data_IF_006418720990
#
_entry.id   IF_006418720990
#
_cell.length_a   1.000
_cell.length_b   1.000
_cell.length_c   1.000
_cell.angle_alpha   90.00
_cell.angle_beta   90.00
_cell.angle_gamma   90.00
#
_symmetry.space_group_name_H-M   'P 1'
#
loop_
_entity.id
_entity.type
_entity.pdbx_description
1 polymer ?
#
# COMPACT_ATOMS: atom_id res chain seq x y z
N UNK A 1 22.07 9.69 1.44
CA UNK A 1 21.94 9.56 0.35
C UNK A 1 20.98 8.76 -0.25
N UNK A 2 20.65 7.47 0.00
CA UNK A 2 19.70 7.12 -1.07
C UNK A 2 19.63 6.76 -2.01
N UNK A 3 20.87 6.19 -2.44
CA UNK A 3 21.98 5.59 -3.52
C UNK A 3 21.43 3.96 -3.21
N UNK A 4 21.43 3.42 -4.54
CA UNK A 4 21.25 3.81 -5.78
C UNK A 4 19.67 4.75 -6.46
N UNK A 5 19.04 4.44 -4.98
CA UNK A 5 17.35 4.95 -5.67
C UNK A 5 17.16 6.54 -6.03
N UNK A 6 17.89 6.87 -5.69
CA UNK A 6 17.82 8.34 -5.85
C UNK A 6 18.48 8.86 -7.66
N UNK A 7 19.11 7.87 -8.18
CA UNK A 7 19.92 8.09 -9.46
C UNK A 7 19.23 7.44 -10.39
N UNK A 8 18.29 5.76 -10.19
CA UNK A 8 17.57 5.42 -10.64
C UNK A 8 16.16 5.80 -10.59
N UNK A 9 15.12 6.91 -9.82
CA UNK A 9 14.16 7.69 -9.70
C UNK A 9 14.26 8.88 -10.77
N UNK A 10 15.68 9.45 -10.95
CA UNK A 10 15.82 10.48 -12.59
C UNK A 10 15.61 9.61 -13.57
N UNK A 11 16.05 8.21 -13.66
CA UNK A 11 15.35 7.68 -15.10
C UNK A 11 14.00 6.86 -14.98
N UNK A 12 12.95 7.53 -14.47
CA UNK A 12 11.92 6.90 -14.14
C UNK A 12 11.69 6.39 -13.25
N UNK A 13 12.64 5.13 -12.94
CA UNK A 13 12.27 3.85 -12.04
C UNK A 13 11.51 4.19 -10.56
N UNK A 14 10.86 4.87 -10.20
CA UNK A 14 10.32 5.28 -9.04
C UNK A 14 9.63 4.23 -8.72
N UNK A 15 10.01 3.26 -7.69
CA UNK A 15 9.38 2.23 -7.03
C UNK A 15 8.76 2.65 -5.87
N UNK A 16 7.25 2.32 -5.57
CA UNK A 16 6.46 2.62 -4.28
C UNK A 16 6.85 2.10 -3.00
N UNK A 17 7.04 2.11 -2.23
CA UNK A 17 7.22 1.03 -0.84
C UNK A 17 6.56 -0.48 -0.59
N UNK A 18 6.73 -1.47 -0.33
CA UNK A 18 6.35 -2.65 -0.82
C UNK A 18 4.74 -2.73 -0.31
N UNK A 19 4.61 -2.12 1.45
CA UNK A 19 3.13 -2.29 1.88
C UNK A 19 2.28 -1.39 1.17
N UNK A 20 2.97 -0.51 0.95
CA UNK A 20 1.45 0.65 -0.25
C UNK A 20 1.41 0.11 -1.40
N UNK A 21 2.38 -0.66 -1.72
CA UNK A 21 1.58 -1.11 -3.18
C UNK A 21 0.98 -2.15 -3.15
N UNK A 22 0.76 -3.44 -2.02
CA UNK A 22 0.14 -3.88 -1.39
C UNK A 22 -1.21 -3.64 -1.45
N UNK A 23 -0.72 -3.03 -0.14
CA UNK A 23 -2.65 -1.77 0.07
C UNK A 23 -3.06 -1.39 -1.25
N UNK A 24 -2.59 -0.96 -2.80
CA UNK A 24 -2.94 -0.26 -3.46
C UNK A 24 -3.83 -1.06 -4.58
N UNK A 25 -3.16 -2.21 -4.54
CA UNK A 25 -3.43 -3.52 -4.92
C UNK A 25 -4.37 -4.40 -4.75
N UNK A 26 -4.68 -4.24 -3.66
CA UNK A 26 -5.69 -5.00 -2.51
C UNK A 26 -7.11 -3.89 -2.50
N UNK A 27 -7.31 -2.44 -2.93
CA UNK A 27 -8.00 -1.41 -3.25
C UNK A 27 -8.29 -1.93 -4.79
N UNK A 28 -7.77 -2.09 -5.81
CA UNK A 28 -7.98 -2.30 -6.93
C UNK A 28 -8.36 -3.53 -7.69
N UNK A 29 -8.31 -4.69 -6.59
CA UNK A 29 -8.73 -5.63 -7.27
C UNK A 29 -9.77 -5.85 -6.72
N UNK A 30 -10.22 -5.31 -5.14
CA UNK A 30 -11.59 -4.84 -5.15
C UNK A 30 -12.88 -3.66 -5.90
N UNK A 31 -11.92 -3.33 -7.43
CA UNK A 31 -12.79 -2.29 -8.41
C UNK A 31 -12.59 -0.97 -7.88
N UNK A 32 -11.87 -0.53 -7.08
CA UNK A 32 -11.06 0.44 -6.92
C UNK A 32 -12.56 1.81 -6.31
N UNK A 33 -11.97 2.99 -6.26
CA UNK A 33 -13.06 4.33 -6.50
C UNK A 33 -14.34 4.17 -7.14
N UNK A 34 -14.13 3.70 -8.37
CA UNK A 34 -15.16 3.52 -10.13
C UNK A 34 -15.93 2.24 -9.30
N UNK A 35 -15.32 1.04 -8.39
CA UNK A 35 -15.79 0.54 -8.02
C UNK A 35 -17.18 0.38 -6.71
N UNK A 36 -17.19 1.48 -6.23
CA UNK A 36 -18.34 1.86 -5.04
C UNK A 36 -19.38 2.42 -5.44
N UNK A 37 -19.37 2.63 -7.19
CA UNK A 37 -20.57 3.35 -7.49
C UNK A 37 -21.60 1.86 -7.84
N UNK A 38 -20.89 1.08 -8.16
CA UNK A 38 -21.64 0.08 -8.41
C UNK A 38 -22.60 -0.79 -7.16
N UNK A 39 -21.96 -0.21 -6.11
CA UNK A 39 -21.98 -1.58 -4.43
C UNK A 39 -23.58 0.13 -4.05
N UNK A 40 -22.98 1.11 -4.47
CA UNK A 40 -23.88 1.97 -3.46
C UNK A 40 -25.24 1.81 -4.71
N UNK A 41 -25.61 1.72 -5.92
CA UNK A 41 -26.65 1.14 -6.64
C UNK A 41 -27.04 -0.19 -6.31
N UNK A 42 -26.08 -1.08 -5.64
CA UNK A 42 -26.81 -2.35 -5.04
C UNK A 42 -27.38 -1.73 -3.59
N UNK A 43 -26.89 -1.32 -3.11
CA UNK A 43 -27.65 -0.79 -2.00
C UNK A 43 -28.81 0.06 -1.99
N UNK A 44 -29.13 1.06 -3.01
CA UNK A 44 -29.99 1.50 -3.48
C UNK A 44 -31.06 0.75 -4.03
N UNK A 45 -31.29 -0.47 -5.05
CA UNK A 45 -31.76 -1.43 -5.22
C UNK A 45 -32.35 -2.65 -4.01
N UNK A 46 -31.28 -2.65 -2.99
CA UNK A 46 -32.20 -3.26 -1.75
C UNK A 46 -33.08 -2.48 -0.61
N UNK A 47 -32.96 -1.32 -0.86
CA UNK A 47 -33.52 -0.16 0.02
C UNK A 47 -34.85 -0.07 -0.89
N UNK A 48 -34.92 -0.02 -1.91
CA UNK A 48 -36.23 0.20 -3.04
C UNK A 48 -36.97 -0.95 -2.52
N UNK A 49 -36.61 -2.46 -2.98
CA UNK A 49 -37.60 -3.57 -2.69
C UNK A 49 -37.60 -3.66 -1.23
N UNK A 50 -37.12 -3.77 -0.42
CA UNK A 50 -37.30 -3.32 1.09
C UNK A 50 -38.48 -2.62 1.20
N UNK A 51 -38.94 -1.07 0.84
CA UNK A 51 -39.28 -0.23 0.64
C UNK A 51 -40.66 -1.01 0.23
N UNK A 52 -40.91 -1.48 -0.61
CA UNK A 52 -41.89 -1.93 -1.76
C UNK A 52 -42.70 -3.02 -1.12
N UNK A 53 -42.14 -3.36 -0.42
CA UNK A 53 -42.20 -4.98 0.35
C UNK A 53 -43.40 -4.60 1.83
N UNK A 54 -42.81 -3.43 1.72
CA UNK A 54 -42.85 -2.92 3.62
C UNK A 54 -44.76 -2.15 2.96
N UNK A 55 -44.52 -1.31 1.67
CA UNK A 55 -46.26 -0.86 1.13
C UNK A 55 -47.25 -1.88 0.96
N UNK A 56 -46.30 -2.68 -0.15
CA UNK A 56 -47.56 -3.99 -0.34
C UNK A 56 -47.72 -4.67 0.99
N UNK A 57 -47.41 -4.54 1.97
CA UNK A 57 -47.84 -5.39 3.26
C UNK A 57 -48.76 -4.44 3.97
N UNK A 58 -48.36 -3.07 3.92
CA UNK A 58 -49.39 -2.29 5.01
C UNK A 58 -50.66 -2.27 3.93
N UNK A 59 -50.45 -2.29 2.46
CA UNK A 59 -51.74 -2.11 1.91
C UNK A 59 -52.63 -3.25 1.66
N UNK A 60 -51.78 -4.45 1.99
CA UNK A 60 -52.62 -5.79 2.11
C UNK A 60 -53.60 -5.66 3.81
N UNK A 61 -52.83 -5.34 4.80
CA UNK A 61 -53.62 -4.56 5.93
C UNK A 61 -54.40 -3.97 5.97
N UNK A 62 -54.64 -2.96 5.48
CA UNK A 62 -55.09 -1.78 5.33
C UNK A 62 -56.30 -1.95 4.33
N UNK A 63 -56.23 -3.02 3.64
CA UNK A 63 -57.57 -3.44 3.21
C UNK A 63 -58.34 -4.34 3.65
N UNK A 64 -57.36 -5.42 4.38
CA UNK A 64 -58.47 -6.49 5.24
C UNK A 64 -59.25 -5.48 6.45
N UNK A 65 -58.42 -4.39 7.01
CA UNK A 65 -58.95 -3.69 8.00
C UNK A 65 -60.39 -3.10 7.07
N UNK A 66 -60.28 -2.52 6.01
CA UNK A 66 -61.47 -1.55 5.43
C UNK A 66 -62.62 -2.92 5.07
N UNK A 67 -62.34 -4.07 4.59
CA UNK A 67 -62.97 -4.66 3.97
C UNK A 67 -64.24 -5.40 5.52
N UNK A 68 -63.68 -5.80 6.92
CA UNK A 68 -63.58 -5.84 7.95
C UNK A 68 -64.52 -4.60 8.13
N UNK A 69 -64.48 -3.94 8.48
CA UNK A 69 -65.22 -2.56 8.76
C UNK A 69 -66.48 -2.44 7.73
N UNK A 70 -66.43 -2.62 6.43
CA UNK A 70 -67.57 -2.76 5.61
C UNK A 70 -68.88 -3.70 5.38
N UNK A 71 -68.13 -4.79 6.05
CA UNK A 71 -68.37 -6.04 6.56
C UNK A 71 -69.13 -5.76 7.81
N UNK A 72 -68.89 -5.31 9.25
CA UNK A 72 -69.20 -4.84 9.81
C UNK A 72 -70.63 -3.84 9.88
N UNK A 73 -70.29 -2.82 8.62
CA UNK A 73 -71.47 -1.90 8.77
C UNK A 73 -72.79 -2.38 8.00
N UNK A 74 -72.39 -3.46 7.02
CA UNK A 74 -73.32 -4.00 6.33
C UNK A 74 -74.34 -5.37 7.36
N UNK A 75 -73.69 -6.23 7.91
CA UNK A 75 -73.94 -7.26 8.51
C UNK A 75 -74.36 -6.98 10.13
N UNK A 76 -73.79 -5.84 10.72
CA UNK A 76 -74.02 -5.46 12.10
C UNK A 76 -73.48 -6.57 13.18
N UNK A 77 -74.75 -6.73 13.63
CA UNK A 77 -74.56 -8.09 14.81
C UNK A 77 -74.30 -9.65 14.40
N UNK A 78 -74.86 -9.73 13.08
CA UNK A 78 -74.15 -10.74 12.17
C UNK A 78 -72.81 -11.50 11.91
N UNK A 79 -71.98 -10.06 12.07
CA UNK A 79 -70.86 -10.08 12.11
C UNK A 79 -70.04 -10.36 13.41
N UNK A 80 -69.80 -11.63 13.32
CA UNK A 80 -69.15 -11.81 14.69
C UNK A 80 -67.54 -12.06 14.82
N UNK A 81 -67.37 -11.57 14.12
CA UNK A 81 -65.61 -12.11 13.68
C UNK A 81 -65.05 -11.09 14.71
N UNK A 82 -63.37 -11.53 15.34
CA UNK A 82 -62.79 -10.25 16.34
C UNK A 82 -62.45 -9.43 15.50
N UNK A 83 -62.22 -8.21 15.62
CA UNK A 83 -61.63 -6.94 14.76
C UNK A 83 -60.12 -6.90 14.35
N UNK A 84 -60.66 -6.67 13.51
CA UNK A 84 -59.04 -7.09 11.83
C UNK A 84 -57.70 -6.07 12.74
N UNK A 85 -58.29 -5.05 13.38
CA UNK A 85 -57.17 -3.81 14.25
C UNK A 85 -57.02 -4.77 15.40
N UNK A 86 -57.26 -5.77 16.23
CA UNK A 86 -57.21 -6.51 17.24
C UNK A 86 -56.36 -7.60 17.24
N UNK A 87 -56.70 -8.38 15.49
CA UNK A 87 -55.75 -9.39 15.48
C UNK A 87 -54.21 -9.15 14.46
N UNK A 88 -54.57 -7.73 13.88
CA UNK A 88 -53.07 -7.59 13.01
C UNK A 88 -52.29 -6.50 14.26
N UNK A 89 -52.77 -5.95 15.32
CA UNK A 89 -51.83 -5.49 16.29
C UNK A 89 -50.41 -5.88 15.96
N UNK A 90 -49.95 -6.85 16.08
CA UNK A 90 -48.98 -7.31 16.51
C UNK A 90 -47.97 -6.93 14.91
N UNK A 91 -48.42 -7.54 14.10
CA UNK A 91 -48.27 -6.94 12.25
C UNK A 91 -47.66 -5.76 12.51
N UNK A 92 -48.96 -4.73 12.73
CA UNK A 92 -48.57 -3.09 12.64
C UNK A 92 -47.88 -2.76 13.89
N UNK A 93 -47.57 -3.02 14.60
CA UNK A 93 -46.50 -3.05 15.63
C UNK A 93 -44.81 -3.57 14.82
N UNK A 94 -44.56 -4.75 14.41
CA UNK A 94 -43.52 -4.86 13.36
C UNK A 94 -43.17 -4.22 11.88
N UNK A 95 -44.55 -3.89 11.44
CA UNK A 95 -44.12 -2.93 10.52
C UNK A 95 -44.03 -1.50 10.09
N UNK A 96 -44.17 -0.89 11.80
CA UNK A 96 -43.95 0.31 12.28
C UNK A 96 -42.63 0.15 12.66
N UNK A 97 -41.69 -1.01 13.46
CA UNK A 97 -40.04 -1.06 13.33
C UNK A 97 -39.54 -1.01 12.37
N UNK A 98 -39.97 -1.80 11.35
CA UNK A 98 -39.42 -1.90 10.11
C UNK A 98 -39.15 -0.65 9.23
N UNK A 99 -40.22 0.18 9.59
CA UNK A 99 -40.33 1.48 8.96
C UNK A 99 -39.18 2.74 9.44
N UNK A 100 -39.15 2.13 10.38
CA UNK A 100 -38.00 3.33 11.44
C UNK A 100 -36.98 2.59 11.43
N UNK A 101 -36.48 1.29 11.06
CA UNK A 101 -34.93 0.59 10.78
C UNK A 101 -34.95 1.41 8.88
N UNK A 102 -36.04 1.20 8.44
CA UNK A 102 -35.51 1.46 7.04
C UNK A 102 -35.35 3.22 6.35
N UNK A 103 -36.50 4.31 7.40
CA UNK A 103 -35.87 5.06 7.84
C UNK A 103 -33.96 5.54 8.24
N UNK A 104 -33.88 5.31 9.22
CA UNK A 104 -32.40 5.19 9.75
C UNK A 104 -31.84 4.55 8.73
N UNK A 105 -31.77 3.51 8.10
CA UNK A 105 -30.75 2.90 7.09
C UNK A 105 -30.99 3.99 5.71
N UNK A 106 -31.84 4.81 5.55
CA UNK A 106 -31.73 5.47 4.19
C UNK A 106 -31.07 6.85 4.77
N UNK A 107 -31.10 7.30 6.42
CA UNK A 107 -30.14 8.56 6.80
C UNK A 107 -28.82 8.23 6.86
N UNK A 108 -28.25 6.99 6.77
CA UNK A 108 -27.00 6.59 6.83
C UNK A 108 -26.58 6.51 5.40
N UNK A 109 -27.40 5.89 4.43
CA UNK A 109 -26.87 5.74 3.15
C UNK A 109 -26.60 7.01 2.74
N UNK A 110 -27.22 8.12 2.86
CA UNK A 110 -27.25 9.73 2.89
C UNK A 110 -25.93 9.91 3.29
N UNK A 111 -25.51 9.63 4.20
CA UNK A 111 -24.26 9.83 4.82
C UNK A 111 -23.07 9.50 4.05
N UNK A 112 -23.01 7.69 3.27
CA UNK A 112 -22.47 7.48 2.69
C UNK A 112 -22.09 7.71 1.49
N UNK A 113 -23.45 8.19 1.09
CA UNK A 113 -23.36 9.03 -0.79
C UNK A 113 -22.99 10.16 -0.52
N UNK A 114 -22.85 11.01 0.50
CA UNK A 114 -21.91 12.34 0.69
C UNK A 114 -20.34 12.39 0.98
N UNK A 115 -20.06 11.30 1.87
CA UNK A 115 -18.73 10.66 2.17
C UNK A 115 -18.00 10.26 0.92
N UNK A 116 -18.88 9.38 0.13
CA UNK A 116 -18.18 9.08 -1.22
C UNK A 116 -18.08 10.68 -2.12
N UNK A 117 -18.66 11.47 -2.14
CA UNK A 117 -19.23 12.77 -2.96
C UNK A 117 -17.46 13.79 -2.67
N UNK A 118 -17.61 13.70 -1.24
CA UNK A 118 -16.69 14.82 -0.69
C UNK A 118 -15.18 14.25 -1.36
N UNK A 119 -15.28 12.70 -0.94
CA UNK A 119 -13.79 12.16 -0.93
C UNK A 119 -12.99 11.64 -2.33
N UNK A 120 -14.48 11.93 -3.35
CA UNK A 120 -14.09 11.37 -4.52
C UNK A 120 -12.41 12.08 -5.54
N UNK A 121 -12.36 13.45 -4.95
CA UNK A 121 -10.93 13.81 -5.49
C UNK A 121 -10.03 13.23 -4.31
N UNK A 122 -10.05 12.55 -3.73
CA UNK A 122 -8.66 12.72 -2.36
C UNK A 122 -8.65 10.78 -3.44
N UNK A 123 -9.87 10.31 -3.53
CA UNK A 123 -9.59 8.81 -4.05
C UNK A 123 -9.06 8.61 -5.24
N UNK A 124 -9.34 9.97 -6.42
CA UNK A 124 -8.83 9.71 -7.32
C UNK A 124 -7.89 9.30 -7.75
N UNK A 125 -6.70 9.33 -6.93
CA UNK A 125 -5.37 9.08 -7.00
C UNK A 125 -5.30 7.20 -7.44
N UNK A 126 -6.00 6.88 -6.33
CA UNK A 126 -5.99 5.49 -6.83
C UNK A 126 -6.10 4.92 -8.13
N UNK A 127 -6.97 5.54 -9.16
CA UNK A 127 -7.23 5.16 -10.13
C UNK A 127 -6.64 5.08 -11.17
N UNK A 128 -5.20 5.88 -10.72
CA UNK A 128 -3.63 5.62 -11.63
C UNK A 128 -3.04 4.04 -11.86
N UNK A 129 -3.28 3.77 -13.21
CA UNK A 129 -2.70 2.65 -13.69
C UNK A 129 -1.49 3.11 -14.54
N UNK A 130 -0.02 2.23 -14.04
CA UNK A 130 0.58 2.14 -12.53
C UNK A 130 0.41 3.04 -11.28
N UNK A 131 -0.04 2.65 -10.45
CA UNK A 131 0.00 4.08 -9.80
C UNK A 131 1.29 4.65 -9.47
N UNK A 132 1.94 4.12 -9.67
CA UNK A 132 3.63 5.31 -10.30
C UNK A 132 3.53 6.89 -11.20
N UNK A 133 2.53 6.73 -11.80
CA UNK A 133 2.11 7.46 -12.67
C UNK A 133 1.59 8.57 -11.53
N UNK A 134 0.99 8.59 -10.83
CA UNK A 134 1.03 9.62 -9.98
C UNK A 134 2.07 10.01 -8.77
N UNK A 135 3.10 9.81 -8.84
CA UNK A 135 4.18 10.30 -8.22
C UNK A 135 4.70 11.50 -8.85
N UNK A 136 5.60 12.32 -8.24
CA UNK A 136 6.33 13.10 -8.62
C UNK A 136 7.35 12.07 -9.26
N UNK A 137 7.71 12.87 -10.77
CA UNK A 137 8.71 12.57 -11.15
C UNK A 137 10.01 13.59 -10.77
N UNK A 138 10.87 13.01 -10.49
CA UNK A 138 12.23 13.43 -10.19
C UNK A 138 12.88 14.24 -11.60
N UNK A 139 12.68 15.71 -11.89
CA UNK A 139 12.75 16.43 -13.35
C UNK A 139 14.29 16.81 -13.69
N UNK A 140 14.56 16.50 -14.74
CA UNK A 140 15.94 17.60 -15.07
C UNK A 140 15.84 19.05 -14.97
N UNK A 141 16.31 20.37 -14.46
CA UNK A 141 16.11 21.32 -14.47
C UNK A 141 16.06 21.80 -15.83
N UNK A 142 14.69 22.88 -15.81
CA UNK A 142 14.49 23.43 -17.56
C UNK A 142 15.11 24.25 -18.20
N UNK A 143 16.06 24.66 -17.19
CA UNK A 143 17.02 25.85 -17.95
C UNK A 143 18.49 24.90 -17.35
N UNK A 144 18.96 24.23 -18.17
CA UNK A 144 19.92 23.79 -18.03
C UNK A 144 21.12 23.66 -19.78
N UNK A 145 22.05 25.12 -19.72
CA UNK A 145 23.04 24.64 -20.91
C UNK A 145 24.09 23.90 -21.26
N UNK A 146 24.02 23.82 -20.16
CA UNK A 146 25.33 22.43 -20.49
C UNK A 146 25.40 20.97 -20.27
N UNK A 147 26.48 20.32 -20.97
CA UNK A 147 26.36 19.29 -20.71
C UNK A 147 26.82 18.40 -19.45
N UNK A 148 26.75 19.22 -18.59
CA UNK A 148 27.43 18.81 -17.10
C UNK A 148 26.46 17.93 -15.79
N UNK A 149 25.38 17.83 -15.84
CA UNK A 149 24.30 17.19 -15.74
C UNK A 149 24.55 15.21 -15.99
N UNK A 150 24.41 15.55 -17.26
CA UNK A 150 24.81 13.98 -17.33
C UNK A 150 26.01 13.60 -16.83
N UNK A 151 27.15 14.76 -17.37
CA UNK A 151 28.52 13.97 -16.31
C UNK A 151 28.41 13.87 -15.02
N UNK A 152 27.45 14.56 -14.33
CA UNK A 152 27.59 14.17 -12.80
C UNK A 152 26.68 13.12 -12.66
N UNK A 153 25.46 12.71 -13.34
CA UNK A 153 24.92 11.53 -13.06
C UNK A 153 25.68 10.53 -13.56
N UNK A 154 26.17 10.72 -14.82
CA UNK A 154 27.19 9.50 -15.87
C UNK A 154 28.23 9.17 -14.51
N UNK A 155 29.44 10.17 -13.96
CA UNK A 155 30.53 9.83 -13.05
C UNK A 155 30.07 9.23 -11.40
N UNK A 156 28.46 9.63 -11.21
CA UNK A 156 27.83 8.91 -9.52
C UNK A 156 27.56 7.72 -10.39
N UNK A 157 27.04 7.23 -11.58
CA UNK A 157 26.88 5.66 -12.09
C UNK A 157 28.06 5.19 -11.63
N UNK A 158 28.95 5.72 -12.18
CA UNK A 158 30.30 4.78 -12.33
C UNK A 158 30.94 4.32 -11.10
N UNK A 159 31.31 5.69 -10.15
CA UNK A 159 31.75 5.42 -8.95
C UNK A 159 30.71 4.44 -8.22
N UNK A 160 29.47 4.23 -8.58
CA UNK A 160 28.54 3.21 -7.33
C UNK A 160 29.44 2.18 -8.31
N UNK A 161 29.35 1.91 -9.47
CA UNK A 161 29.76 0.38 -10.11
C UNK A 161 30.88 -0.08 -10.13
N UNK A 162 31.58 1.11 -9.37
CA UNK A 162 33.27 0.86 -9.26
C UNK A 162 33.16 0.39 -7.30
N UNK A 163 31.86 0.89 -6.76
CA UNK A 163 31.81 0.32 -5.15
C UNK A 163 31.38 -1.08 -5.63
N UNK A 164 30.71 -1.37 -6.07
CA UNK A 164 30.16 -2.89 -6.68
C UNK A 164 31.34 -3.66 -6.69
N UNK A 165 31.86 -3.30 -7.60
CA UNK A 165 33.29 -4.00 -7.96
C UNK A 165 34.46 -4.14 -6.82
N UNK A 166 34.39 -3.18 -5.63
CA UNK A 166 35.52 -3.48 -4.90
C UNK A 166 34.86 -4.85 -3.88
N UNK A 167 33.44 -4.85 -3.45
CA UNK A 167 32.89 -5.42 -2.80
C UNK A 167 32.65 -7.14 -3.72
N UNK A 168 32.66 -6.81 -4.54
CA UNK A 168 32.96 -8.31 -5.72
C UNK A 168 34.61 -8.56 -5.30
N UNK A 169 35.35 -7.87 -5.40
CA UNK A 169 37.22 -8.06 -4.79
C UNK A 169 37.26 -8.29 -3.64
N UNK A 170 36.27 -8.27 -2.66
CA UNK A 170 36.23 -8.54 -1.55
C UNK A 170 36.10 -9.76 -0.78
N UNK A 171 34.62 -9.97 -1.62
CA UNK A 171 34.51 -11.47 -1.34
C UNK A 171 34.99 -12.55 -1.97
N UNK A 172 36.03 -12.06 -3.20
CA UNK A 172 36.81 -13.12 -3.67
C UNK A 172 38.18 -12.99 -3.12
N UNK A 173 38.89 -12.31 -2.22
CA UNK A 173 39.62 -12.15 -1.40
C UNK A 173 39.24 -13.20 -0.27
N UNK A 174 38.12 -12.90 0.68
CA UNK A 174 38.03 -13.34 1.81
C UNK A 174 37.34 -15.66 1.14
N UNK A 175 37.27 -16.05 -0.02
CA UNK A 175 37.07 -16.95 -0.34
C UNK A 175 38.65 -17.70 -0.65
N UNK A 176 39.41 -16.84 -1.31
CA UNK A 176 41.25 -17.07 -1.26
C UNK A 176 41.54 -17.81 -0.09
N UNK A 177 41.19 -16.49 1.16
CA UNK A 177 41.60 -16.91 2.54
C UNK A 177 41.10 -18.04 3.11
N UNK A 178 39.79 -18.38 3.15
CA UNK A 178 39.72 -19.31 3.23
C UNK A 178 40.01 -20.44 2.85
N UNK A 179 40.22 -20.78 1.61
CA UNK A 179 41.30 -21.70 0.91
C UNK A 179 42.41 -22.16 1.16
N UNK A 180 43.02 -20.87 1.39
CA UNK A 180 43.94 -20.85 2.06
C UNK A 180 44.37 -21.42 3.37
N UNK A 181 43.36 -21.04 4.34
CA UNK A 181 43.43 -21.76 5.54
C UNK A 181 42.87 -22.99 5.42
N UNK A 182 41.89 -23.63 4.57
CA UNK A 182 41.72 -24.94 4.40
C UNK A 182 43.06 -25.70 4.13
N UNK A 183 43.86 -25.45 3.27
CA UNK A 183 45.35 -26.24 2.66
C UNK A 183 46.28 -25.78 3.46
N UNK A 184 46.31 -25.47 4.66
CA UNK A 184 47.30 -24.66 5.36
C UNK A 184 47.54 -25.90 6.63
N UNK A 185 48.40 -26.98 6.61
CA UNK A 185 48.40 -28.07 7.15
C UNK A 185 49.73 -28.06 7.44
N UNK A 186 49.84 -27.51 9.32
CA UNK A 186 51.42 -26.99 9.88
C UNK A 186 51.69 -28.47 10.53
N UNK A 187 50.52 -29.17 10.80
CA UNK A 187 51.13 -30.39 11.71
C UNK A 187 52.41 -31.35 11.19
N UNK A 188 52.42 -31.90 10.21
CA UNK A 188 53.90 -32.24 9.65
C UNK A 188 54.70 -31.65 9.75
N UNK A 189 55.04 -30.02 9.56
CA UNK A 189 56.27 -28.86 9.17
C UNK A 189 56.61 -28.79 10.89
N UNK A 190 55.55 -28.95 11.83
CA UNK A 190 55.47 -29.11 13.37
C UNK A 190 56.62 -30.14 13.62
N UNK A 191 56.07 -31.31 13.19
CA UNK A 191 56.46 -32.91 13.74
C UNK A 191 58.06 -32.62 13.19
N UNK A 192 58.26 -32.19 11.76
CA UNK A 192 59.55 -32.04 11.09
C UNK A 192 60.76 -30.90 12.04
N UNK A 193 60.21 -30.24 12.63
CA UNK A 193 60.76 -28.65 12.98
C UNK A 193 61.63 -29.32 14.61
N UNK A 194 63.34 -29.50 13.59
CA UNK A 194 63.94 -29.47 15.54
C UNK A 194 64.37 -28.22 16.50
N UNK A 195 63.91 -26.90 15.56
CA UNK A 195 64.53 -25.71 16.04
C UNK A 195 63.11 -24.60 16.60
N UNK A 196 63.12 -23.27 16.19
CA UNK A 196 62.65 -22.55 16.82
C UNK A 196 61.18 -22.60 16.36
N UNK A 197 59.76 -23.02 17.02
CA UNK A 197 58.49 -23.16 16.56
C UNK A 197 57.85 -21.88 16.20
N UNK A 198 58.54 -20.66 16.78
CA UNK A 198 58.32 -19.09 16.78
C UNK A 198 58.30 -18.73 15.23
N UNK A 199 59.77 -19.06 14.65
CA UNK A 199 60.49 -19.04 13.66
C UNK A 199 59.63 -19.22 12.48
N UNK A 200 58.66 -21.05 12.75
CA UNK A 200 58.11 -21.60 11.80
C UNK A 200 56.86 -20.91 11.62
N UNK A 201 55.97 -20.70 12.41
CA UNK A 201 54.53 -19.85 12.82
C UNK A 201 54.80 -18.10 12.07
N UNK A 202 55.59 -17.77 11.98
CA UNK A 202 55.87 -16.54 11.36
C UNK A 202 56.59 -16.41 9.95
N UNK A 203 56.68 -17.88 9.25
CA UNK A 203 57.05 -17.73 8.31
C UNK A 203 55.23 -18.66 7.59
N UNK A 204 54.39 -19.43 8.26
CA UNK A 204 53.68 -19.99 8.15
C UNK A 204 52.71 -18.69 7.72
N UNK A 205 52.51 -17.52 8.72
CA UNK A 205 51.43 -16.96 8.59
C UNK A 205 51.73 -15.38 7.70
N UNK A 206 53.32 -15.67 7.47
CA UNK A 206 53.48 -14.51 6.24
C UNK A 206 53.09 -14.98 4.82
N UNK A 207 52.78 -16.02 4.41
CA UNK A 207 51.89 -16.44 3.41
C UNK A 207 50.77 -15.64 3.25
N UNK A 208 50.15 -15.19 3.90
CA UNK A 208 48.79 -14.25 4.17
C UNK A 208 49.06 -13.08 3.79
N UNK A 209 50.35 -12.15 4.29
CA UNK A 209 50.75 -11.33 3.90
C UNK A 209 50.12 -10.83 2.76
N UNK A 210 50.32 -11.14 1.68
CA UNK A 210 50.28 -10.60 0.03
C UNK A 210 48.57 -10.60 0.24
N UNK A 211 47.49 -11.40 1.05
CA UNK A 211 46.21 -11.04 1.07
C UNK A 211 45.72 -9.78 2.10
N UNK A 212 46.29 -9.67 3.21
CA UNK A 212 46.35 -8.39 3.95
C UNK A 212 46.74 -7.39 3.01
N UNK A 213 47.70 -6.89 2.23
CA UNK A 213 48.33 -6.04 1.30
C UNK A 213 47.17 -5.93 0.39
N UNK A 214 46.59 -6.99 0.17
CA UNK A 214 45.15 -6.35 -0.91
C UNK A 214 43.76 -6.19 -0.36
N UNK A 215 43.69 -7.01 0.87
CA UNK A 215 42.67 -6.26 1.50
C UNK A 215 43.01 -4.78 2.51
N UNK A 216 44.46 -4.34 2.46
CA UNK A 216 44.65 -3.08 3.30
C UNK A 216 44.55 -1.90 1.93
N UNK A 217 44.76 -2.19 0.42
CA UNK A 217 44.48 -1.91 -0.24
C UNK A 217 42.92 -1.68 -1.47
N UNK A 218 42.06 -2.32 -0.80
CA UNK A 218 40.73 -2.40 -1.25
C UNK A 218 39.72 -1.75 -0.23
N UNK A 219 40.49 -1.70 1.20
CA UNK A 219 39.86 -0.75 2.25
C UNK A 219 40.06 0.77 1.93
N UNK A 220 41.33 0.82 1.29
CA UNK A 220 42.09 2.74 1.08
C UNK A 220 40.94 2.67 -0.27
N UNK A 221 41.31 2.15 -1.01
CA UNK A 221 40.44 2.32 -2.35
C UNK A 221 39.27 2.33 -2.12
N UNK A 222 38.17 2.00 -1.12
CA UNK A 222 36.94 2.09 -0.60
C UNK A 222 36.66 3.46 0.06
N UNK A 223 37.84 3.77 0.74
CA UNK A 223 37.46 4.72 1.77
C UNK A 223 37.32 6.38 0.26
N UNK A 224 38.54 6.32 -0.27
CA UNK A 224 38.75 7.46 -1.58
C UNK A 224 37.30 7.12 -2.46
N UNK A 225 37.22 6.19 -2.95
CA UNK A 225 35.92 6.35 -3.99
C UNK A 225 34.49 6.24 -2.70
N UNK A 226 34.17 6.24 -1.75
CA UNK A 226 33.11 7.39 -1.13
C UNK A 226 33.52 8.08 -0.50
N UNK A 227 34.55 8.70 -0.30
CA UNK A 227 34.42 10.27 -0.33
C UNK A 227 34.12 11.37 -1.58
N UNK A 228 34.74 10.69 -3.01
CA UNK A 228 34.29 10.79 -3.90
C UNK A 228 32.39 10.52 -4.42
N UNK A 229 32.29 9.72 -3.65
CA UNK A 229 30.39 9.38 -4.26
C UNK A 229 29.36 10.59 -3.31
N UNK A 230 30.11 11.18 -1.80
CA UNK A 230 29.45 11.95 -1.22
C UNK A 230 29.37 13.02 -1.72
N UNK A 231 30.80 13.35 -2.16
CA UNK A 231 30.80 14.79 -3.24
C UNK A 231 30.11 15.03 -4.58
N UNK A 232 29.71 13.69 -5.50
CA UNK A 232 28.78 13.47 -6.33
C UNK A 232 27.40 13.90 -6.07
N UNK A 233 26.91 13.12 -4.49
CA UNK A 233 25.38 13.08 -4.42
C UNK A 233 25.51 14.39 -4.06
N UNK A 234 26.15 15.06 -2.86
CA UNK A 234 26.19 16.80 -2.58
C UNK A 234 25.79 17.31 -3.79
N UNK A 235 26.38 16.90 -4.95
CA UNK A 235 26.02 18.25 -6.09
C UNK A 235 25.01 17.58 -6.99
N UNK A 236 24.64 16.28 -6.60
CA UNK A 236 23.52 15.75 -7.41
C UNK A 236 21.94 16.46 -6.59
N UNK A 237 22.38 16.41 -5.62
CA UNK A 237 21.09 16.90 -4.85
C UNK A 237 20.63 17.96 -4.69
N UNK A 238 22.03 18.99 -4.96
CA UNK A 238 21.65 20.22 -5.34
C UNK A 238 20.84 20.45 -6.72
N UNK A 239 21.49 20.10 -7.53
CA UNK A 239 21.10 20.20 -8.95
C UNK A 239 20.25 19.88 -9.39
N UNK A 240 19.68 18.57 -8.62
CA UNK A 240 18.02 18.05 -9.32
C UNK A 240 17.26 18.64 -7.88
N UNK A 241 17.52 19.46 -7.35
CA UNK A 241 16.57 19.83 -6.16
C UNK A 241 16.01 18.50 -5.69
N UNK A 242 16.73 17.69 -5.27
CA UNK A 242 16.53 15.82 -4.70
C UNK A 242 15.59 16.50 -3.39
N UNK A 243 15.84 17.56 -2.31
CA UNK A 243 15.20 17.47 -0.96
C UNK A 243 13.67 18.04 -1.41
N UNK A 244 13.19 18.96 -2.35
CA UNK A 244 12.24 19.12 -2.38
C UNK A 244 11.86 17.55 -3.17
N UNK A 245 12.08 17.50 -3.79
CA UNK A 245 11.38 15.77 -4.78
C UNK A 245 11.15 14.95 -3.44
N UNK A 246 12.02 14.52 -2.44
CA UNK A 246 11.14 13.42 -1.13
C UNK A 246 10.72 14.70 -0.54
N UNK A 247 10.34 15.63 -0.02
CA UNK A 247 9.19 16.32 0.14
C UNK A 247 7.70 16.45 -0.48
N UNK A 248 7.97 16.35 -1.64
CA UNK A 248 6.34 16.20 -2.44
C UNK A 248 6.65 14.47 -2.67
N UNK A 249 7.31 13.63 -2.93
CA UNK A 249 6.99 12.04 -3.20
C UNK A 249 6.41 11.52 -1.51
N UNK A 250 6.89 11.91 -0.40
CA UNK A 250 6.51 11.72 0.85
C UNK A 250 5.07 12.38 0.88
N UNK A 251 4.46 13.35 0.23
CA UNK A 251 3.29 14.27 0.57
C UNK A 251 2.76 13.02 -0.36
N UNK A 252 3.01 12.63 -1.84
CA UNK A 252 1.82 11.55 -2.36
C UNK A 252 1.77 10.35 -1.63
N UNK A 253 2.95 10.24 -0.90
CA UNK A 253 2.37 8.52 -0.56
C UNK A 253 1.70 9.17 0.53
N UNK A 254 1.65 9.95 1.49
CA UNK A 254 0.58 10.47 2.28
C UNK A 254 -0.79 10.48 1.96
N UNK A 255 -0.82 11.28 0.55
CA UNK A 255 -2.46 11.45 0.35
C UNK A 255 -2.65 9.82 -0.55
N UNK A 256 -2.07 9.15 -1.03
CA UNK A 256 -2.20 7.67 -1.35
C UNK A 256 -2.57 6.97 0.10
N UNK A 257 -2.10 6.82 1.08
CA UNK A 257 -2.63 6.13 2.33
C UNK A 257 -3.70 6.42 2.69
N UNK A 258 -3.57 8.02 2.78
CA UNK A 258 -5.01 8.91 3.65
C UNK A 258 -6.35 8.25 2.42
N UNK A 259 -5.98 7.56 1.25
CA UNK A 259 -7.12 7.54 0.12
C UNK A 259 -7.74 6.18 0.64
N UNK A 260 -6.14 5.37 0.33
CA UNK A 260 -6.78 3.72 0.94
C UNK A 260 -7.69 3.86 2.21
N UNK A 261 -6.95 4.83 3.21
CA UNK A 261 -7.59 4.28 4.24
C UNK A 261 -8.97 5.06 4.37
N UNK A 262 -9.14 5.80 3.42
CA UNK A 262 -10.89 6.60 3.12
C UNK A 262 -11.84 5.79 2.17
N UNK A 263 -10.96 4.67 1.20
CA UNK A 263 -11.87 3.83 0.40
C UNK A 263 -12.26 2.63 0.95
N UNK A 264 -11.02 1.95 2.02
CA UNK A 264 -11.51 0.75 3.18
C UNK A 264 -12.93 1.36 4.12
N UNK A 265 -12.79 2.35 4.76
CA UNK A 265 -13.85 3.08 5.89
C UNK A 265 -14.96 2.92 4.99
N UNK A 266 -15.44 4.22 3.56
CA UNK A 266 -16.64 4.05 3.00
C UNK A 266 -17.04 2.34 2.62
N UNK A 267 -16.40 1.46 1.55
CA UNK A 267 -16.46 -0.10 1.80
C UNK A 267 -16.61 -0.82 2.51
N UNK A 268 -16.37 -0.47 3.90
CA UNK A 268 -16.95 -1.01 5.22
C UNK A 268 -18.59 -0.84 5.49
N UNK A 269 -18.45 0.93 5.07
CA UNK A 269 -20.13 1.25 6.14
C UNK A 269 -21.05 1.19 4.31
N UNK A 270 -20.41 0.48 3.25
CA UNK A 270 -21.12 -0.11 1.83
C UNK A 270 -21.80 -1.56 3.00
N UNK A 271 -20.67 -2.29 2.98
CA UNK A 271 -20.73 -3.74 3.15
C UNK A 271 -21.68 -4.23 4.16
N UNK A 272 -21.52 -3.13 5.29
CA UNK A 272 -22.63 -3.68 6.44
C UNK A 272 -23.89 -2.97 6.05
N UNK A 273 -24.37 -2.07 5.16
CA UNK A 273 -25.34 -1.74 4.93
C UNK A 273 -26.15 -2.13 4.27
N UNK A 274 -25.14 -3.14 3.08
CA UNK A 274 -26.23 -4.44 2.30
C UNK A 274 -26.32 -5.55 3.31
N UNK A 275 -24.95 -5.83 4.05
CA UNK A 275 -25.57 -7.02 4.83
C UNK A 275 -26.78 -6.75 6.03
N UNK A 276 -26.80 -5.66 6.54
CA UNK A 276 -27.48 -5.10 7.54
C UNK A 276 -29.42 -5.79 6.93
N UNK A 277 -29.39 -5.27 5.29
CA UNK A 277 -30.72 -5.01 4.39
C UNK A 277 -30.97 -6.46 4.24
N UNK A 278 -29.78 -7.74 3.97
CA UNK A 278 -30.21 -8.74 3.53
C UNK A 278 -30.82 -9.36 4.51
N UNK A 279 -30.25 -9.22 5.95
CA UNK A 279 -30.88 -9.43 7.29
C UNK A 279 -32.53 -9.28 7.74
N UNK A 280 -32.45 -8.18 7.42
CA UNK A 280 -33.96 -7.53 7.93
C UNK A 280 -35.19 -8.18 6.93
#
# INVERSE_FOLDING_TARGET
MDLPDSVLALDGNTLLPTVLKEDVEAVQICGGPAGLEAELQQLKDLSRVNHEMLIQTEEQLQKEATEDAQFRNQFGTRWTRPQSSTLTKNLQDRLNRFAANLKQAAESDALIDRSVREHSALMSILDSRPIESALPSLSRPIMSLDASEDSIVGALKQSLRQLDTLGAQRAGLEDMLKEMKRKDNILPKLMATAGSHEDLFRKEISKCDHICEEIAKNLGDQEQILMHIQAQNDEFAAIFNFEDYKVSREKTYKQIEAAIAKYREIKENINDGIVSREME
#
